data_IF_369439567330
#
_entry.id   IF_369439567330
#
_cell.length_a   1.000
_cell.length_b   1.000
_cell.length_c   1.000
_cell.angle_alpha   90.00
_cell.angle_beta   90.00
_cell.angle_gamma   90.00
#
_symmetry.space_group_name_H-M   'P 1'
#
loop_
_entity.id
_entity.type
_entity.pdbx_description
1 polymer ?
#
# COMPACT_ATOMS: atom_id res chain seq x y z
N UNK A 1 10.70 2.02 3.22
CA UNK A 1 11.00 2.11 2.04
C UNK A 1 12.31 0.94 2.09
N UNK A 2 12.39 0.17 0.68
CA UNK A 2 13.76 -0.53 0.74
C UNK A 2 15.45 -0.16 0.85
N UNK A 3 15.62 0.95 0.06
CA UNK A 3 16.63 1.52 0.32
C UNK A 3 16.98 2.45 1.73
N UNK A 4 18.17 1.72 2.19
CA UNK A 4 19.01 2.03 3.31
C UNK A 4 19.07 3.77 4.03
N UNK A 5 19.87 4.35 2.22
CA UNK A 5 19.99 5.50 1.92
C UNK A 5 18.91 6.14 2.04
N UNK A 6 17.61 5.80 1.14
CA UNK A 6 16.53 6.99 1.23
C UNK A 6 15.46 7.05 2.65
N UNK A 7 16.10 5.88 3.19
CA UNK A 7 15.33 5.81 4.44
C UNK A 7 16.06 6.62 5.42
N UNK A 8 17.56 6.83 5.47
CA UNK A 8 18.38 7.81 5.98
C UNK A 8 18.05 9.74 6.02
N UNK A 9 17.62 9.51 4.43
CA UNK A 9 17.70 10.68 3.91
C UNK A 9 15.71 11.43 4.53
N UNK A 10 15.19 10.30 4.45
CA UNK A 10 13.91 10.97 5.10
C UNK A 10 13.63 10.89 6.62
N UNK A 11 14.02 9.92 7.09
CA UNK A 11 14.27 10.54 8.54
C UNK A 11 14.85 11.75 8.77
N UNK A 12 15.96 12.27 8.21
CA UNK A 12 16.37 13.75 8.57
C UNK A 12 15.29 14.59 7.88
N UNK A 13 14.77 14.06 6.86
CA UNK A 13 14.09 15.51 6.30
C UNK A 13 12.49 15.80 7.21
N UNK A 14 12.41 14.42 7.63
CA UNK A 14 10.91 14.63 8.26
C UNK A 14 11.06 13.73 9.55
N UNK A 15 11.47 14.76 10.69
CA UNK A 15 12.03 14.00 11.63
C UNK A 15 11.29 13.44 12.98
N UNK A 16 9.79 13.62 12.58
CA UNK A 16 8.66 13.16 13.13
C UNK A 16 7.65 12.11 12.36
N UNK A 17 8.86 11.78 11.41
CA UNK A 17 7.72 10.70 11.03
C UNK A 17 8.81 9.50 10.68
N UNK A 18 7.38 7.93 11.38
CA UNK A 18 8.56 6.94 11.65
C UNK A 18 8.70 6.54 10.05
N UNK A 19 10.17 5.95 9.74
CA UNK A 19 10.40 5.00 8.61
C UNK A 19 10.79 3.83 8.76
N UNK A 20 10.62 3.09 8.14
CA UNK A 20 11.28 1.93 7.80
C UNK A 20 11.92 1.08 6.90
N UNK A 21 13.06 0.56 7.40
CA UNK A 21 13.74 0.00 5.99
C UNK A 21 13.02 -1.52 6.06
N UNK A 22 12.57 -1.80 4.44
CA UNK A 22 12.09 -3.42 4.28
C UNK A 22 11.25 -2.87 3.04
N UNK A 23 10.90 -4.62 2.38
CA UNK A 23 9.98 -4.53 1.37
C UNK A 23 8.80 -4.51 1.41
N UNK A 24 8.03 -3.48 0.99
CA UNK A 24 6.90 -2.92 0.20
C UNK A 24 5.86 -4.33 0.18
N UNK A 25 6.54 -5.74 -0.92
CA UNK A 25 6.22 -7.01 -0.99
C UNK A 25 6.02 -7.88 -0.02
N UNK A 26 6.86 -7.51 1.20
CA UNK A 26 6.55 -7.99 2.80
C UNK A 26 6.41 -7.48 3.50
N UNK A 27 5.18 -6.45 3.58
CA UNK A 27 4.31 -5.74 4.54
C UNK A 27 3.98 -5.93 5.55
N UNK A 28 3.75 -7.05 5.97
CA UNK A 28 3.08 -7.56 7.09
C UNK A 28 4.44 -7.55 8.27
N UNK A 29 4.87 -8.29 7.40
CA UNK A 29 6.72 -8.38 8.58
C UNK A 29 7.33 -7.53 8.49
N UNK A 30 7.55 -6.41 7.56
CA UNK A 30 8.01 -5.18 7.93
C UNK A 30 7.63 -4.26 9.12
N UNK A 31 6.14 -4.55 8.55
CA UNK A 31 5.40 -3.79 10.07
C UNK A 31 5.44 -4.04 11.18
N UNK A 32 5.37 -5.19 11.15
CA UNK A 32 5.72 -6.55 12.42
C UNK A 32 7.19 -6.24 13.46
N UNK A 33 8.24 -6.15 12.19
CA UNK A 33 9.18 -5.94 12.89
C UNK A 33 10.08 -4.44 12.91
N UNK A 34 9.50 -3.92 12.84
CA UNK A 34 9.42 -2.22 12.63
C UNK A 34 9.50 -1.74 14.49
N UNK A 35 9.44 -1.72 14.86
CA UNK A 35 9.11 -1.07 16.16
C UNK A 35 8.08 -0.20 16.73
N UNK A 36 7.24 -1.09 17.08
CA UNK A 36 5.64 -0.51 17.34
C UNK A 36 4.55 -0.37 16.40
N UNK A 37 4.48 -0.65 15.12
CA UNK A 37 3.32 0.38 14.17
C UNK A 37 2.01 -0.95 14.35
N UNK A 38 2.84 -2.39 14.47
CA UNK A 38 1.78 -3.37 14.87
C UNK A 38 2.51 -4.13 16.13
N UNK A 39 2.82 -3.48 17.09
CA UNK A 39 2.93 -4.14 18.27
C UNK A 39 2.03 -4.70 19.68
N UNK A 40 2.07 -5.91 19.41
CA UNK A 40 0.75 -6.95 20.35
C UNK A 40 0.56 -7.94 20.25
N UNK A 41 0.55 -9.32 21.09
CA UNK A 41 -0.11 -10.43 20.18
C UNK A 41 -1.46 -10.40 20.15
N UNK A 42 -2.36 -8.76 20.52
CA UNK A 42 -3.34 -8.84 20.41
C UNK A 42 -3.48 -8.61 19.09
N UNK A 43 -2.83 -7.39 18.24
CA UNK A 43 -3.05 -7.19 16.96
C UNK A 43 -4.04 -7.68 16.07
N UNK A 44 -5.09 -8.07 15.81
CA UNK A 44 -5.88 -8.64 15.01
C UNK A 44 -6.01 -8.45 13.66
N UNK A 45 -4.64 -7.73 13.13
CA UNK A 45 -4.70 -7.74 12.01
C UNK A 45 -5.46 -6.59 11.28
N UNK A 46 -6.68 -5.55 11.56
CA UNK A 46 -7.44 -4.93 11.31
C UNK A 46 -7.13 -3.36 11.99
N UNK A 47 -6.41 -2.90 11.89
CA UNK A 47 -5.64 -1.49 13.26
C UNK A 47 -5.12 -0.48 12.03
N UNK A 48 -4.73 -0.58 10.56
CA UNK A 48 -4.70 0.48 9.65
C UNK A 48 -5.90 1.65 9.43
N UNK A 49 -5.67 2.45 9.41
CA UNK A 49 -7.42 3.22 8.83
C UNK A 49 -7.06 4.26 7.23
N UNK A 50 -5.40 3.72 7.01
CA UNK A 50 -5.74 3.68 5.36
C UNK A 50 -3.92 3.48 4.48
N UNK A 51 -4.03 2.83 3.47
CA UNK A 51 -2.86 2.91 2.67
C UNK A 51 -2.48 3.08 1.79
N UNK A 52 -1.14 4.14 1.50
CA UNK A 52 -0.83 4.90 0.08
C UNK A 52 0.08 4.27 -0.65
N UNK A 53 0.19 3.77 -1.33
CA UNK A 53 0.94 3.27 -2.21
C UNK A 53 1.33 3.80 -3.95
N UNK A 54 2.88 4.46 -4.17
CA UNK A 54 3.08 5.15 -5.10
C UNK A 54 3.97 4.40 -5.61
N UNK A 55 4.52 3.24 -5.72
CA UNK A 55 6.04 2.43 -6.38
C UNK A 55 5.03 2.12 -7.79
N UNK A 56 5.93 1.35 -8.41
CA UNK A 56 5.33 1.05 -9.84
C UNK A 56 4.89 -0.72 -9.79
N UNK A 57 3.75 -0.77 -9.28
CA UNK A 57 3.68 -2.27 -9.33
C UNK A 57 3.43 -3.13 -9.99
N UNK A 58 3.02 -2.61 -11.55
CA UNK A 58 2.59 -3.40 -12.54
C UNK A 58 4.17 -3.54 -13.31
N UNK A 59 5.31 -3.17 -12.94
CA UNK A 59 6.70 -4.18 -13.12
C UNK A 59 6.72 -4.82 -12.18
N UNK A 60 6.15 -5.89 -11.61
CA UNK A 60 6.10 -6.98 -10.94
C UNK A 60 5.24 -8.30 -11.40
N UNK A 61 5.20 -9.25 -11.29
CA UNK A 61 3.96 -10.18 -11.71
C UNK A 61 2.56 -10.06 -10.46
N UNK A 62 1.62 -10.55 -11.60
CA UNK A 62 0.14 -10.18 -11.07
C UNK A 62 0.32 -10.98 -9.59
N UNK A 63 0.70 -12.37 -9.31
CA UNK A 63 0.67 -12.91 -8.33
C UNK A 63 1.52 -11.83 -6.87
N UNK A 64 2.22 -11.64 -7.46
CA UNK A 64 2.94 -10.84 -6.77
C UNK A 64 2.42 -9.59 -5.96
N UNK A 65 1.61 -8.80 -6.96
CA UNK A 65 0.90 -7.55 -6.51
C UNK A 65 -0.69 -8.13 -6.13
N UNK A 66 -1.35 -9.09 -6.22
CA UNK A 66 -2.24 -10.26 -5.28
C UNK A 66 -1.82 -9.89 -3.89
N UNK A 67 -0.61 -10.43 -3.79
CA UNK A 67 -0.50 -11.02 -2.43
C UNK A 67 -0.41 -9.77 -1.77
N UNK A 68 0.41 -8.85 -2.35
CA UNK A 68 0.41 -7.50 -1.48
C UNK A 68 -0.71 -7.11 -1.40
N UNK A 69 -1.51 -6.72 -2.17
CA UNK A 69 -2.95 -6.32 -2.12
C UNK A 69 -3.87 -6.80 -0.91
N UNK A 70 -3.83 -8.16 -1.06
CA UNK A 70 -4.11 -8.93 -0.14
C UNK A 70 -3.61 -9.04 1.83
N UNK A 71 -2.70 -8.70 1.39
CA UNK A 71 -2.05 -8.43 2.69
C UNK A 71 -2.04 -7.42 3.36
N UNK A 72 -2.25 -6.24 2.78
CA UNK A 72 -2.23 -4.48 3.09
C UNK A 72 -3.82 -4.31 3.68
N UNK A 73 -4.74 -5.46 2.49
CA UNK A 73 -6.40 -5.32 2.98
C UNK A 73 -6.44 -6.09 4.13
N UNK A 74 -6.07 -7.27 4.94
CA UNK A 74 -5.98 -7.56 5.90
C UNK A 74 -5.27 -7.12 6.97
N UNK A 75 -4.17 -5.84 6.96
CA UNK A 75 -3.91 -4.84 8.06
C UNK A 75 -4.92 -3.52 8.14
N UNK A 76 -5.82 -2.93 7.25
CA UNK A 76 -6.16 -2.29 7.38
C UNK A 76 -8.06 -2.64 7.79
N UNK A 77 -8.48 -1.70 8.19
CA UNK A 77 -9.81 -1.93 8.99
C UNK A 77 -10.77 -1.92 7.79
N UNK A 78 -12.35 -2.92 8.19
CA UNK A 78 -13.12 -2.78 7.28
C UNK A 78 -13.54 -1.34 6.85
N UNK A 79 -13.91 -1.44 5.35
CA UNK A 79 -14.02 -0.08 4.42
C UNK A 79 -12.60 1.03 4.68
N UNK A 80 -11.63 0.77 5.10
CA UNK A 80 -10.77 1.52 5.23
C UNK A 80 -9.72 1.72 3.44
N UNK A 81 -9.23 2.66 2.96
CA UNK A 81 -8.61 2.51 1.55
C UNK A 81 -7.81 2.20 1.65
N UNK A 82 -7.66 1.44 0.53
CA UNK A 82 -5.48 0.58 -0.49
C UNK A 82 -5.62 2.05 -1.40
N UNK A 83 -4.93 3.23 -1.32
CA UNK A 83 -4.92 3.68 -2.52
C UNK A 83 -3.65 3.73 -3.32
N UNK A 84 -3.37 3.17 -4.98
CA UNK A 84 -2.85 2.93 -5.83
C UNK A 84 -2.40 3.77 -6.79
N UNK A 85 -1.41 4.90 -6.67
CA UNK A 85 -1.34 5.24 -7.76
C UNK A 85 -0.83 4.66 -9.07
N UNK A 86 -1.07 4.79 -10.40
CA UNK A 86 -0.52 4.70 -11.31
C UNK A 86 -0.71 5.24 -12.43
N UNK A 87 0.08 5.10 -13.59
CA UNK A 87 0.18 5.76 -14.77
C UNK A 87 -0.53 4.63 -15.79
N UNK A 88 -0.87 3.74 -15.87
CA UNK A 88 -1.08 2.73 -16.87
C UNK A 88 -2.77 2.92 -16.73
N UNK A 89 -3.39 2.55 -18.23
CA UNK A 89 -4.64 2.33 -18.70
C UNK A 89 -5.17 1.07 -17.68
N UNK A 90 -4.87 0.09 -16.90
CA UNK A 90 -4.92 -1.07 -16.71
C UNK A 90 -4.88 -1.16 -15.11
N UNK A 91 -5.95 -1.73 -14.56
CA UNK A 91 -6.04 -2.11 -13.56
C UNK A 91 -4.85 -2.85 -12.91
N UNK A 92 -3.89 -2.05 -11.24
CA UNK A 92 -2.92 -2.20 -11.36
C UNK A 92 -3.18 -3.83 -10.07
N UNK A 93 -3.96 -4.28 -9.97
CA UNK A 93 -4.31 -5.45 -9.10
C UNK A 93 -5.96 -5.74 -9.18
N UNK A 94 -6.17 -6.93 -10.22
CA UNK A 94 -7.26 -7.37 -10.15
C UNK A 94 -8.22 -8.18 -8.41
N UNK A 95 -8.71 -7.78 -7.82
CA UNK A 95 -9.27 -8.21 -6.17
C UNK A 95 -9.88 -9.74 -6.84
N UNK A 96 -9.22 -10.64 -5.77
CA UNK A 96 -9.79 -12.41 -5.91
C UNK A 96 -11.11 -12.27 -5.71
N UNK A 97 -11.64 -11.30 -4.22
CA UNK A 97 -13.23 -11.35 -4.23
C UNK A 97 -13.79 -10.15 -3.95
N UNK A 98 -14.97 -10.64 -4.88
CA UNK A 98 -15.98 -9.52 -4.82
C UNK A 98 -16.49 -8.56 -3.52
N UNK A 99 -16.09 -8.98 -2.60
CA UNK A 99 -15.94 -8.61 -1.49
C UNK A 99 -14.80 -6.99 -1.57
N UNK A 100 -14.18 -7.01 -2.14
CA UNK A 100 -13.33 -5.72 -2.70
C UNK A 100 -13.92 -5.24 -3.81
N UNK A 101 -14.48 -3.70 -3.19
CA UNK A 101 -14.58 -2.51 -3.96
C UNK A 101 -13.59 -1.86 -4.40
N UNK A 102 -13.59 -1.59 -5.85
CA UNK A 102 -12.46 -0.74 -6.61
C UNK A 102 -13.34 0.34 -7.14
N UNK A 103 -12.43 1.18 -6.52
CA UNK A 103 -12.89 2.94 -7.52
C UNK A 103 -11.63 3.43 -8.17
N UNK A 104 -12.04 4.44 -9.12
CA UNK A 104 -11.14 5.03 -9.77
C UNK A 104 -11.57 6.73 -9.47
N UNK A 105 -9.72 7.29 -9.50
CA UNK A 105 -10.47 8.88 -9.95
C UNK A 105 -10.41 9.21 -11.06
N UNK A 106 -10.32 10.56 -11.43
CA UNK A 106 -10.54 11.10 -12.40
C UNK A 106 -8.77 10.72 -13.32
N UNK A 107 -8.21 10.96 -14.64
CA UNK A 107 -7.61 11.38 -15.21
C UNK A 107 -7.04 12.56 -14.82
N UNK A 108 -5.40 12.21 -14.48
CA UNK A 108 -4.84 13.34 -14.12
C UNK A 108 -3.99 14.13 -15.32
N UNK A 109 -4.49 14.42 -16.18
CA UNK A 109 -3.94 15.01 -17.48
C UNK A 109 -2.87 15.98 -17.47
N UNK A 110 -2.32 16.53 -16.21
CA UNK A 110 -1.50 17.56 -15.96
C UNK A 110 0.24 16.55 -15.80
N UNK A 111 -0.14 15.18 -15.80
CA UNK A 111 0.73 14.26 -15.62
C UNK A 111 1.60 13.71 -17.57
N UNK A 112 2.80 13.34 -17.39
CA UNK A 112 2.61 13.08 -18.60
C UNK A 112 3.87 11.83 -18.67
N UNK A 113 3.16 10.34 -18.80
CA UNK A 113 2.12 10.59 -18.84
C UNK A 113 0.93 10.00 -17.61
N UNK A 114 -0.66 10.61 -18.13
CA UNK A 114 -1.65 10.56 -17.50
C UNK A 114 -1.80 9.47 -16.50
N UNK A 115 -2.02 10.18 -15.03
CA UNK A 115 -1.85 9.52 -13.84
C UNK A 115 -3.15 8.89 -13.34
N UNK A 116 -3.97 7.82 -12.48
CA UNK A 116 -5.15 8.08 -11.88
C UNK A 116 -4.67 6.96 -10.58
N UNK A 117 -5.79 7.14 -9.47
CA UNK A 117 -5.67 6.88 -8.53
C UNK A 117 -6.56 5.52 -8.13
N UNK A 118 -6.32 4.45 -7.80
CA UNK A 118 -7.43 3.21 -7.78
C UNK A 118 -7.17 3.29 -6.07
N UNK A 119 -8.55 2.57 -5.88
CA UNK A 119 -9.02 2.76 -4.58
C UNK A 119 -9.93 1.22 -4.31
N UNK A 120 -9.38 0.70 -3.49
CA UNK A 120 -9.35 -1.01 -3.21
C UNK A 120 -10.17 -0.74 -1.51
N UNK A 121 -11.27 -1.12 -1.53
CA UNK A 121 -11.93 -1.15 -0.30
C UNK A 121 -12.22 -2.47 0.14
N UNK A 122 -11.99 -3.61 1.48
CA UNK A 122 -12.84 -4.42 1.77
C UNK A 122 -13.62 -4.20 1.86
N UNK A 123 -15.13 -4.77 2.02
CA UNK A 123 -16.18 -4.74 2.84
C UNK A 123 -16.79 -5.06 3.95
N UNK A 124 -17.42 -4.84 4.54
CA UNK A 124 -17.15 -4.75 6.29
C UNK A 124 -17.99 -6.15 6.52
#
# INVERSE_FOLDING_TARGET
EYSAEFCEMLSLRYPGLPVLQGDAYALEKTLRSGGGFLSGEKDTGHSLDGIVSSFPSLTRPEAVRKKLLNEALTLLKPGAPYLQFSYGLVMPVTPDSRAVSVHTSEWIWKNLPPARVWVYRKGH
#
